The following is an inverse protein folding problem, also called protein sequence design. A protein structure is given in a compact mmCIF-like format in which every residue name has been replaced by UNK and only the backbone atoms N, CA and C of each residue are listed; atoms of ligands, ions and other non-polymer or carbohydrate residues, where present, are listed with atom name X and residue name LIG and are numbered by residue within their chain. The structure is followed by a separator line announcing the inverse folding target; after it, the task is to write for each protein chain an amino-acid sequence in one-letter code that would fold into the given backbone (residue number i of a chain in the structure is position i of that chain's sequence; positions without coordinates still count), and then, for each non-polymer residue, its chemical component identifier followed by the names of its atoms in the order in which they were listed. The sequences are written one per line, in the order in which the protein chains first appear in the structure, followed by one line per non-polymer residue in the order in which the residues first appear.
data_IF_391836805100
#
_entry.id   IF_391836805100
#
_cell.length_a   1.000
_cell.length_b   1.000
_cell.length_c   1.000
_cell.angle_alpha   90.00
_cell.angle_beta   90.00
_cell.angle_gamma   90.00
#
_symmetry.space_group_name_H-M   'P 1'
#
loop_
_entity.id
_entity.type
_entity.pdbx_description
1 polymer ?
#
# COMPACT_ATOMS: atom_id res chain seq x y z
N UNK A 1 10.09 -42.81 -4.54
CA UNK A 1 9.46 -42.53 -3.37
C UNK A 1 9.52 -42.71 -2.15
N UNK A 2 9.50 -42.07 -0.99
CA UNK A 2 10.21 -42.44 0.10
C UNK A 2 8.74 -42.97 1.45
N UNK A 3 8.88 -43.65 1.85
CA UNK A 3 7.84 -44.17 2.39
C UNK A 3 6.84 -43.33 3.38
N UNK A 4 7.30 -41.85 3.63
CA UNK A 4 6.58 -40.80 4.11
C UNK A 4 5.63 -40.18 3.40
N UNK A 5 5.56 -40.06 2.21
CA UNK A 5 4.46 -40.11 1.19
C UNK A 5 3.29 -40.74 1.13
N UNK A 6 3.52 -42.32 1.52
CA UNK A 6 2.20 -42.53 1.89
C UNK A 6 1.34 -42.88 2.94
N UNK A 7 2.13 -41.61 3.82
CA UNK A 7 1.10 -40.81 4.99
C UNK A 7 0.64 -39.97 5.27
N UNK A 8 0.75 -39.04 4.10
CA UNK A 8 -0.12 -38.13 3.31
C UNK A 8 -1.18 -38.12 2.60
N UNK A 9 -1.54 -39.58 2.46
CA UNK A 9 -2.10 -40.10 1.21
C UNK A 9 -3.70 -40.84 1.97
N UNK A 10 -3.55 -41.25 3.07
CA UNK A 10 -3.88 -41.82 3.65
C UNK A 10 -4.28 -41.12 5.28
N UNK A 11 -5.71 -40.65 4.56
CA UNK A 11 -6.79 -40.16 5.72
C UNK A 11 -7.47 -41.35 6.22
N UNK A 12 -7.18 -42.06 7.08
CA UNK A 12 -8.22 -43.14 7.79
C UNK A 12 -7.42 -44.27 8.71
N UNK A 13 -6.46 -43.86 10.01
CA UNK A 13 -6.27 -44.23 11.07
C UNK A 13 -7.27 -43.68 12.24
N UNK A 14 -8.49 -44.51 12.45
CA UNK A 14 -9.38 -44.69 13.35
C UNK A 14 -8.74 -44.97 14.65
N UNK A 15 -7.71 -44.62 15.44
CA UNK A 15 -7.59 -45.22 16.67
C UNK A 15 -8.77 -44.72 17.25
N UNK A 16 -9.26 -45.91 18.00
CA UNK A 16 -10.06 -46.78 18.60
C UNK A 16 -9.62 -46.91 19.95
N UNK A 17 -10.37 -45.29 20.62
CA UNK A 17 -10.78 -44.63 22.10
C UNK A 17 -11.73 -44.00 21.84
N UNK A 18 -13.09 -44.29 22.31
CA UNK A 18 -14.22 -44.18 21.73
C UNK A 18 -14.50 -42.64 23.14
N UNK A 19 -14.16 -41.15 22.46
CA UNK A 19 -15.25 -40.21 22.61
C UNK A 19 -15.40 -39.81 20.98
N UNK A 20 -16.17 -39.64 20.65
CA UNK A 20 -16.05 -39.40 18.74
C UNK A 20 -16.42 -37.85 19.40
N UNK A 21 -15.02 -37.16 19.35
CA UNK A 21 -15.06 -35.49 19.31
C UNK A 21 -15.43 -35.10 18.08
N UNK A 22 -17.01 -34.78 17.69
CA UNK A 22 -17.85 -33.95 16.91
C UNK A 22 -16.54 -33.15 16.43
N UNK A 23 -15.55 -33.19 15.16
CA UNK A 23 -14.98 -31.78 14.68
C UNK A 23 -15.95 -31.28 13.88
N UNK A 24 -15.95 -29.97 14.36
CA UNK A 24 -16.67 -28.87 13.69
C UNK A 24 -16.35 -29.04 12.19
N UNK A 25 -17.11 -28.71 10.86
CA UNK A 25 -16.83 -28.58 9.83
C UNK A 25 -16.05 -27.49 9.56
N UNK A 26 -15.30 -26.87 8.74
CA UNK A 26 -14.15 -26.27 8.76
C UNK A 26 -14.96 -24.77 7.99
N UNK A 27 -16.13 -24.79 7.17
CA UNK A 27 -16.97 -23.99 7.45
C UNK A 27 -17.40 -22.99 8.14
N UNK A 28 -18.16 -24.55 9.29
CA UNK A 28 -18.57 -23.76 10.77
C UNK A 28 -17.22 -22.88 11.72
N UNK A 29 -15.77 -23.53 11.42
CA UNK A 29 -15.14 -23.02 12.37
C UNK A 29 -14.86 -21.17 11.50
N UNK A 30 -14.79 -21.35 10.43
CA UNK A 30 -14.13 -20.11 9.63
C UNK A 30 -15.11 -19.12 10.06
N UNK A 31 -16.66 -19.40 10.03
CA UNK A 31 -17.43 -18.48 10.53
C UNK A 31 -17.37 -18.28 11.67
N UNK A 32 -16.83 -19.08 12.96
CA UNK A 32 -16.69 -19.20 14.15
C UNK A 32 -15.73 -18.14 14.14
N UNK A 33 -14.55 -17.41 13.57
CA UNK A 33 -13.43 -17.53 13.63
C UNK A 33 -13.34 -15.68 12.55
N UNK A 34 -14.40 -15.78 11.95
CA UNK A 34 -14.84 -14.41 11.86
C UNK A 34 -14.82 -13.60 12.34
N UNK A 35 -16.15 -14.16 13.19
CA UNK A 35 -16.52 -13.31 14.12
C UNK A 35 -15.86 -13.23 15.76
N UNK A 36 -15.00 -13.29 15.88
CA UNK A 36 -14.08 -13.53 17.41
C UNK A 36 -13.10 -12.12 16.90
N UNK A 37 -12.69 -11.88 18.06
CA UNK A 37 -12.06 -10.59 18.26
C UNK A 37 -10.16 -10.85 18.35
N UNK A 38 -10.12 -12.47 18.71
CA UNK A 38 -9.09 -13.11 19.28
C UNK A 38 -8.69 -14.37 19.35
N UNK A 39 -8.93 -15.01 17.57
CA UNK A 39 -8.69 -16.01 17.37
C UNK A 39 -7.68 -17.36 17.73
N UNK A 40 -6.60 -15.94 18.32
CA UNK A 40 -4.81 -16.98 18.75
C UNK A 40 -4.81 -18.27 19.72
N UNK A 41 -5.72 -18.05 20.47
CA UNK A 41 -6.07 -19.27 21.35
C UNK A 41 -6.75 -20.67 20.58
N UNK A 42 -7.51 -20.34 19.65
CA UNK A 42 -7.64 -21.72 18.77
C UNK A 42 -6.91 -22.78 18.06
N UNK A 43 -5.49 -21.46 17.64
CA UNK A 43 -4.42 -22.83 17.17
C UNK A 43 -4.01 -23.66 18.12
N UNK A 44 -4.26 -23.49 19.54
CA UNK A 44 -3.71 -24.63 20.47
C UNK A 44 -4.86 -26.20 20.80
N UNK A 45 -5.71 -25.86 20.08
CA UNK A 45 -6.83 -26.75 20.31
C UNK A 45 -6.64 -27.97 19.84
N UNK A 46 -6.92 -27.78 18.43
CA UNK A 46 -6.47 -29.51 17.59
C UNK A 46 -5.81 -28.84 16.23
N UNK A 47 -5.24 -29.39 15.07
CA UNK A 47 -4.98 -29.06 13.93
C UNK A 47 -6.01 -28.19 12.78
N UNK A 48 -7.38 -28.77 13.51
CA UNK A 48 -8.27 -28.18 12.17
C UNK A 48 -8.41 -26.74 12.87
N UNK A 49 -8.90 -26.82 14.39
CA UNK A 49 -8.89 -25.32 14.68
C UNK A 49 -7.70 -24.60 14.36
N UNK A 50 -6.51 -25.18 14.36
CA UNK A 50 -5.43 -24.22 14.14
C UNK A 50 -5.01 -24.25 12.17
N UNK A 51 -6.03 -24.57 11.24
CA UNK A 51 -5.97 -24.56 10.16
C UNK A 51 -7.12 -23.94 9.99
N UNK A 52 -8.20 -23.77 10.69
CA UNK A 52 -9.20 -22.62 10.33
C UNK A 52 -8.66 -21.62 10.39
N UNK A 53 -8.17 -21.55 12.23
CA UNK A 53 -7.43 -20.10 12.48
C UNK A 53 -6.57 -18.92 11.77
N UNK A 54 -5.61 -19.96 11.44
CA UNK A 54 -4.68 -19.37 10.95
C UNK A 54 -4.26 -18.86 9.59
N UNK A 55 -4.98 -18.71 8.93
CA UNK A 55 -5.80 -17.74 7.50
C UNK A 55 -6.14 -16.22 8.28
N UNK A 56 -6.78 -16.23 9.05
CA UNK A 56 -7.61 -15.07 9.69
C UNK A 56 -6.11 -14.23 10.25
N UNK A 57 -5.32 -15.12 11.24
CA UNK A 57 -4.73 -14.43 11.79
C UNK A 57 -3.26 -14.27 11.66
N UNK A 58 -2.99 -14.87 9.93
CA UNK A 58 -2.45 -14.40 9.37
C UNK A 58 -2.47 -13.30 7.73
N UNK A 59 -3.72 -13.08 7.74
CA UNK A 59 -3.93 -11.98 6.87
C UNK A 59 -3.24 -10.28 6.63
N UNK A 60 -2.71 -10.30 7.81
CA UNK A 60 -2.33 -8.51 7.88
C UNK A 60 -1.27 -9.32 8.74
N UNK A 61 -0.13 -9.66 8.99
CA UNK A 61 1.09 -10.20 10.12
C UNK A 61 1.40 -9.20 10.69
N UNK A 62 2.16 -7.97 9.37
CA UNK A 62 2.82 -7.05 9.61
C UNK A 62 1.93 -5.45 10.25
N UNK A 63 0.49 -6.25 10.83
CA UNK A 63 -0.01 -5.09 11.71
C UNK A 63 -0.59 -5.64 12.72
N UNK A 64 -0.65 -6.89 12.97
CA UNK A 64 -1.54 -7.67 14.07
C UNK A 64 -0.16 -8.23 15.30
N UNK A 65 1.17 -8.44 14.18
CA UNK A 65 2.05 -9.56 15.23
C UNK A 65 2.31 -8.33 16.06
N UNK A 66 2.15 -9.37 17.62
CA UNK A 66 2.35 -8.92 18.60
C UNK A 66 4.61 -9.00 19.15
N UNK A 67 4.19 -9.99 18.41
CA UNK A 67 5.88 -10.51 18.01
C UNK A 67 6.60 -10.39 17.32
N UNK A 68 7.17 -9.08 16.72
CA UNK A 68 7.90 -8.84 15.51
C UNK A 68 8.76 -10.24 14.93
N UNK A 69 9.88 -10.32 16.13
CA UNK A 69 10.90 -11.46 16.22
C UNK A 69 10.32 -13.05 15.82
N UNK A 70 9.45 -13.41 16.75
CA UNK A 70 8.61 -14.47 16.15
C UNK A 70 8.66 -14.54 14.73
N UNK A 71 7.63 -13.50 14.26
CA UNK A 71 6.86 -13.51 13.01
C UNK A 71 7.80 -13.82 12.05
N UNK A 72 9.27 -13.19 12.12
CA UNK A 72 10.56 -13.36 10.85
C UNK A 72 11.12 -14.30 11.24
N UNK A 73 10.70 -15.47 12.76
CA UNK A 73 11.67 -16.46 12.54
C UNK A 73 10.78 -17.39 11.77
N UNK A 74 9.16 -17.16 12.15
CA UNK A 74 8.41 -18.03 10.98
C UNK A 74 8.63 -17.91 9.82
N UNK A 75 8.56 -16.56 9.21
CA UNK A 75 8.81 -16.78 7.70
C UNK A 75 9.89 -17.80 7.53
N UNK A 76 11.15 -17.29 8.21
CA UNK A 76 13.16 -17.71 7.85
C UNK A 76 12.61 -19.49 7.42
N UNK A 77 11.41 -19.72 8.46
CA UNK A 77 11.38 -21.43 8.59
C UNK A 77 10.89 -21.52 7.71
N UNK A 78 9.61 -21.03 7.24
CA UNK A 78 9.04 -21.50 6.40
C UNK A 78 9.45 -20.83 4.60
N UNK A 79 11.05 -20.30 4.36
CA UNK A 79 11.37 -20.48 3.26
C UNK A 79 11.91 -21.76 2.78
N UNK A 80 12.07 -21.90 1.31
CA UNK A 80 12.07 -22.96 0.79
C UNK A 80 13.77 -23.47 0.79
N UNK A 81 13.79 -24.80 0.56
CA UNK A 81 15.41 -25.29 0.72
C UNK A 81 16.59 -24.93 0.20
N UNK A 82 16.63 -24.23 -0.91
CA UNK A 82 17.31 -23.89 -1.97
C UNK A 82 17.73 -22.47 -1.51
N UNK A 83 16.61 -21.44 -0.79
CA UNK A 83 16.60 -20.51 -0.28
C UNK A 83 17.51 -20.14 0.70
N UNK A 84 17.10 -21.20 1.45
CA UNK A 84 17.61 -21.40 2.52
C UNK A 84 19.24 -22.13 2.61
N UNK A 85 19.20 -22.65 1.69
CA UNK A 85 20.95 -23.20 1.02
C UNK A 85 21.87 -21.80 1.11
N UNK A 86 20.95 -21.52 0.34
CA UNK A 86 21.94 -19.92 -0.44
C UNK A 86 22.11 -18.94 0.70
N UNK A 87 20.88 -18.92 2.17
CA UNK A 87 21.28 -17.86 2.74
C UNK A 87 22.39 -18.15 3.63
N UNK A 88 22.38 -19.75 4.12
CA UNK A 88 23.57 -20.02 4.78
C UNK A 88 24.48 -20.16 4.51
N UNK A 89 24.87 -19.60 3.09
CA UNK A 89 26.39 -19.78 2.68
C UNK A 89 26.53 -17.58 3.33
N UNK A 90 25.86 -16.98 2.70
CA UNK A 90 25.40 -15.09 3.26
C UNK A 90 25.57 -15.07 4.38
N UNK A 91 24.96 -16.09 5.26
CA UNK A 91 24.91 -14.78 7.03
C UNK A 91 25.31 -16.89 7.69
N UNK A 92 26.46 -17.02 8.08
CA UNK A 92 26.46 -18.34 9.44
C UNK A 92 25.80 -17.97 10.17
N UNK A 93 25.36 -16.78 11.04
CA UNK A 93 24.79 -16.57 12.29
C UNK A 93 23.20 -17.18 12.03
N UNK A 94 22.59 -17.39 11.34
CA UNK A 94 21.44 -17.67 11.33
C UNK A 94 21.28 -19.63 11.03
N UNK A 95 22.03 -20.27 10.91
CA UNK A 95 22.15 -22.13 10.59
C UNK A 95 21.47 -22.59 11.54
N UNK A 96 21.17 -22.18 12.85
CA UNK A 96 20.11 -22.89 13.54
C UNK A 96 18.56 -23.21 13.25
N UNK A 97 18.11 -21.64 12.32
CA UNK A 97 16.75 -22.01 12.06
C UNK A 97 16.56 -21.76 10.91
N UNK A 98 17.33 -22.36 10.21
CA UNK A 98 17.45 -22.84 8.85
C UNK A 98 17.37 -24.16 8.68
N UNK A 99 17.32 -25.13 9.36
CA UNK A 99 17.02 -26.31 9.74
C UNK A 99 15.83 -27.07 9.95
N UNK A 100 14.93 -25.72 10.82
CA UNK A 100 13.96 -26.25 11.17
C UNK A 100 12.51 -26.32 10.15
N UNK A 101 11.95 -26.90 9.84
CA UNK A 101 10.31 -26.80 8.78
C UNK A 101 8.80 -26.03 9.61
N UNK A 102 7.91 -25.47 9.09
CA UNK A 102 6.80 -25.49 9.62
C UNK A 102 5.65 -25.84 8.88
N UNK A 103 4.95 -26.27 9.84
CA UNK A 103 3.85 -27.53 8.91
C UNK A 103 2.58 -26.71 8.48
N UNK A 104 2.83 -25.28 8.16
CA UNK A 104 2.00 -24.45 7.78
C UNK A 104 2.55 -23.34 6.46
N UNK A 105 1.78 -23.33 5.48
CA UNK A 105 2.43 -22.40 4.45
C UNK A 105 2.22 -21.27 4.59
N UNK A 106 2.65 -20.17 5.71
CA UNK A 106 2.09 -18.97 6.40
C UNK A 106 2.05 -17.78 5.14
N UNK A 107 3.16 -18.12 4.35
CA UNK A 107 3.26 -17.09 2.55
C UNK A 107 1.78 -17.20 2.45
N UNK A 108 1.17 -18.08 2.20
CA UNK A 108 0.02 -18.20 1.03
C UNK A 108 -0.98 -17.59 1.98
N UNK A 109 -1.31 -17.05 2.94
CA UNK A 109 -2.59 -16.45 3.69
C UNK A 109 -2.40 -14.92 3.57
N UNK A 110 -1.00 -14.23 3.53
CA UNK A 110 -0.02 -13.05 3.36
C UNK A 110 -1.28 -11.93 2.33
N UNK A 111 -2.17 -11.39 3.22
CA UNK A 111 -3.16 -10.01 1.99
C UNK A 111 -2.45 -8.54 2.18
N UNK A 112 -1.60 -8.68 3.11
CA UNK A 112 -0.84 -7.36 3.19
C UNK A 112 0.51 -7.41 2.89
N UNK A 113 1.41 -6.58 2.42
CA UNK A 113 3.02 -6.86 2.53
C UNK A 113 3.38 -5.12 2.18
N UNK A 114 4.35 -5.43 3.92
CA UNK A 114 4.72 -3.49 4.08
C UNK A 114 5.76 -3.59 3.94
N UNK A 115 6.65 -2.87 3.14
CA UNK A 115 7.97 -3.47 2.90
C UNK A 115 8.70 -2.94 3.82
N UNK A 116 8.56 -1.60 4.37
CA UNK A 116 9.00 -0.98 5.94
C UNK A 116 8.91 -1.63 6.67
N UNK A 117 8.00 -2.06 7.08
CA UNK A 117 7.57 -2.99 8.20
C UNK A 117 8.60 -4.30 8.43
N UNK A 118 8.61 -4.57 7.45
CA UNK A 118 9.40 -5.82 7.25
C UNK A 118 10.68 -5.84 7.10
N UNK A 119 10.84 -4.91 6.94
CA UNK A 119 12.56 -4.27 6.59
C UNK A 119 12.73 -4.08 8.36
N UNK A 120 11.92 -3.41 9.25
CA UNK A 120 11.98 -2.47 10.61
C UNK A 120 12.09 -4.19 11.46
N UNK A 121 11.23 -5.17 10.86
CA UNK A 121 11.26 -6.26 11.80
C UNK A 121 12.78 -7.23 11.63
N UNK A 122 12.71 -7.39 10.35
CA UNK A 122 14.39 -7.80 9.84
C UNK A 122 15.19 -7.44 11.21
N UNK A 123 15.64 -5.83 10.87
CA UNK A 123 16.46 -4.94 11.53
C UNK A 123 16.79 -5.66 13.39
N UNK A 124 15.23 -5.34 13.70
CA UNK A 124 15.20 -5.69 15.10
C UNK A 124 15.36 -7.48 15.48
N UNK A 125 14.81 -8.72 14.23
CA UNK A 125 15.06 -9.49 14.72
C UNK A 125 16.87 -9.97 15.01
N UNK A 126 17.49 -9.40 13.67
CA UNK A 126 18.89 -9.78 13.94
C UNK A 126 19.67 -9.01 14.83
N UNK A 127 19.36 -7.56 15.41
CA UNK A 127 19.77 -7.24 16.28
C UNK A 127 19.64 -7.96 17.67
N UNK A 128 18.31 -8.29 17.88
CA UNK A 128 17.95 -8.97 19.75
C UNK A 128 18.94 -10.02 19.49
N UNK A 129 18.99 -10.89 18.44
CA UNK A 129 19.46 -11.87 18.09
C UNK A 129 21.60 -11.71 18.73
N UNK A 130 21.89 -10.82 18.16
CA UNK A 130 23.51 -10.06 18.34
C UNK A 130 23.47 -9.78 20.05
N UNK A 131 22.51 -9.10 20.14
CA UNK A 131 22.47 -9.41 21.74
C UNK A 131 22.53 -10.60 22.60
N UNK A 132 21.80 -11.38 22.66
CA UNK A 132 21.21 -12.60 23.08
C UNK A 132 22.88 -13.79 23.51
N UNK A 133 24.09 -13.56 21.76
CA UNK A 133 24.87 -13.63 21.82
C UNK A 133 26.29 -13.10 22.51
N UNK A 134 25.64 -11.36 22.84
CA UNK A 134 26.77 -11.18 24.02
C UNK A 134 26.53 -11.14 25.24
N UNK A 135 25.46 -11.03 25.63
CA UNK A 135 24.98 -11.78 27.22
C UNK A 135 25.40 -13.03 27.04
N UNK A 136 25.62 -14.27 26.24
CA UNK A 136 26.17 -15.79 26.76
C UNK A 136 27.10 -15.55 26.99
N UNK A 137 28.36 -14.49 26.67
CA UNK A 137 30.02 -14.05 26.96
C UNK A 137 30.26 -13.44 28.25
N UNK A 138 29.32 -12.96 28.47
CA UNK A 138 29.72 -12.41 29.94
C UNK A 138 28.31 -12.36 31.12
N UNK A 139 28.05 -13.08 31.73
CA UNK A 139 27.14 -13.27 32.80
C UNK A 139 26.44 -12.46 33.90
N UNK A 140 28.00 -11.56 34.18
CA UNK A 140 27.81 -10.55 35.00
C UNK A 140 27.47 -9.12 35.01
N UNK A 141 27.06 -8.53 33.90
CA UNK A 141 26.23 -7.09 33.77
C UNK A 141 24.90 -7.06 33.21
N UNK A 142 23.77 -6.99 34.51
CA UNK A 142 22.27 -6.62 34.38
C UNK A 142 22.30 -5.27 34.63
N UNK A 143 22.20 -4.41 33.81
CA UNK A 143 21.83 -3.18 33.45
C UNK A 143 20.55 -3.54 32.96
N UNK A 144 19.54 -2.70 33.36
CA UNK A 144 18.00 -2.60 32.50
C UNK A 144 18.10 -1.71 31.27
N UNK A 145 16.95 -1.92 30.59
CA UNK A 145 16.86 -1.41 29.22
C UNK A 145 16.49 0.14 29.46
N UNK A 146 17.30 0.77 28.45
CA UNK A 146 17.24 2.00 27.32
C UNK A 146 17.42 1.65 26.21
N UNK A 147 16.50 1.79 25.30
CA UNK A 147 17.24 1.80 23.71
C UNK A 147 17.30 3.31 23.68
N UNK A 148 18.58 3.88 23.96
CA UNK A 148 19.76 5.23 23.21
C UNK A 148 20.51 4.52 22.11
N UNK A 149 19.64 5.01 20.90
CA UNK A 149 20.16 5.69 19.86
C UNK A 149 21.42 6.18 19.99
N UNK A 150 22.51 6.45 20.13
CA UNK A 150 23.98 6.89 19.76
C UNK A 150 24.50 6.10 19.22
N UNK A 151 24.54 6.89 17.95
CA UNK A 151 25.37 6.42 16.59
C UNK A 151 26.08 5.36 16.25
N UNK A 152 25.20 4.56 16.22
CA UNK A 152 25.92 2.71 16.17
C UNK A 152 25.70 2.59 14.70
N UNK A 153 26.77 3.51 13.90
CA UNK A 153 26.34 2.90 12.66
C UNK A 153 26.67 1.30 12.71
N UNK A 154 25.74 0.68 11.44
CA UNK A 154 26.20 -0.92 11.15
C UNK A 154 27.10 -0.86 10.54
N UNK A 155 27.91 -2.24 10.86
CA UNK A 155 29.07 -2.53 10.35
C UNK A 155 28.39 -2.64 8.64
N UNK A 156 29.10 -2.82 7.49
CA UNK A 156 29.04 -3.15 6.20
C UNK A 156 28.58 -4.36 5.93
N UNK A 157 29.25 -5.56 7.55
CA UNK A 157 28.72 -6.41 7.22
C UNK A 157 27.30 -7.26 7.72
N UNK A 158 26.90 -6.52 8.73
CA UNK A 158 25.76 -6.22 9.10
C UNK A 158 24.79 -6.03 8.42
N UNK A 159 24.98 -4.93 7.30
CA UNK A 159 24.38 -4.43 6.73
C UNK A 159 23.41 -5.69 5.49
N UNK A 160 25.09 -5.72 4.82
CA UNK A 160 24.78 -6.95 3.34
C UNK A 160 23.75 -8.31 4.31
N UNK A 161 24.16 -9.02 5.37
CA UNK A 161 23.68 -10.11 5.72
C UNK A 161 22.02 -9.59 6.00
N UNK A 162 21.35 -8.47 6.95
CA UNK A 162 19.96 -8.30 7.24
C UNK A 162 20.05 -7.97 5.67
N UNK A 163 20.19 -7.40 4.71
CA UNK A 163 19.76 -6.99 3.47
C UNK A 163 19.65 -8.50 2.41
N UNK A 164 20.56 -9.72 2.63
CA UNK A 164 20.69 -10.49 2.05
C UNK A 164 18.64 -11.44 2.58
N UNK A 165 18.78 -11.61 3.80
CA UNK A 165 17.62 -12.16 4.63
C UNK A 165 16.40 -11.30 3.94
N UNK A 166 16.36 -10.09 4.24
CA UNK A 166 15.30 -9.05 3.38
C UNK A 166 14.83 -8.95 2.03
N UNK A 167 15.51 -9.72 1.60
CA UNK A 167 15.72 -9.72 0.03
C UNK A 167 14.88 -11.58 -0.26
N UNK A 168 15.53 -12.16 0.08
CA UNK A 168 15.02 -13.83 0.35
C UNK A 168 13.41 -13.66 0.45
N UNK A 169 13.13 -12.92 2.00
CA UNK A 169 12.16 -12.96 2.38
C UNK A 169 10.77 -12.44 1.59
N UNK A 170 11.16 -11.01 0.73
CA UNK A 170 10.37 -9.89 0.23
C UNK A 170 9.90 -11.19 -1.25
N UNK A 171 10.97 -11.35 -1.64
CA UNK A 171 10.60 -12.33 -3.26
C UNK A 171 9.59 -13.98 -2.26
N UNK A 172 10.41 -15.02 -1.37
CA UNK A 172 9.40 -15.31 -1.14
C UNK A 172 8.04 -15.22 -0.90
N UNK A 173 7.51 -14.12 -0.30
CA UNK A 173 6.30 -13.58 0.39
C UNK A 173 5.61 -13.31 -1.15
N UNK A 174 6.32 -12.25 -2.34
CA UNK A 174 6.01 -11.96 -3.62
C UNK A 174 5.10 -13.19 -4.08
N UNK A 175 6.12 -14.42 -4.65
CA UNK A 175 6.09 -15.75 -4.78
C UNK A 175 5.55 -16.77 -4.75
N UNK A 176 4.90 -16.45 -3.39
CA UNK A 176 4.32 -18.04 -2.37
C UNK A 176 2.62 -17.24 -1.93
N UNK A 177 2.54 -15.83 -1.82
CA UNK A 177 1.03 -15.46 -1.47
C UNK A 177 0.19 -15.60 -2.69
N UNK A 178 -1.22 -16.21 -2.66
CA UNK A 178 -2.12 -16.23 -3.68
C UNK A 178 -3.12 -15.17 -3.43
N UNK A 179 -2.91 -14.17 -2.15
CA UNK A 179 -4.03 -13.41 -1.87
C UNK A 179 -3.48 -12.32 -1.46
N UNK A 180 -2.42 -11.72 -2.40
CA UNK A 180 -1.84 -10.42 -1.74
C UNK A 180 -2.82 -9.48 -2.61
N UNK A 181 -3.26 -8.69 -1.44
CA UNK A 181 -4.25 -7.51 -2.03
C UNK A 181 -3.78 -6.35 -1.41
N UNK A 182 -2.89 -5.89 -0.79
CA UNK A 182 -2.04 -4.38 -0.99
C UNK A 182 -0.65 -4.57 -0.83
N UNK A 183 0.13 -3.88 -1.83
CA UNK A 183 1.14 -3.73 -1.52
C UNK A 183 1.73 -2.43 -1.11
N UNK A 184 2.15 -2.35 -0.37
CA UNK A 184 2.72 -0.87 0.49
C UNK A 184 4.56 -1.04 0.15
N UNK A 185 4.79 -0.24 -0.74
CA UNK A 185 6.25 -0.54 -1.11
C UNK A 185 7.04 0.99 -0.52
N UNK A 186 5.95 1.66 0.78
CA UNK A 186 6.49 3.07 1.49
C UNK A 186 8.15 2.73 2.18
N UNK A 187 9.04 3.56 2.43
CA UNK A 187 10.21 3.39 2.83
C UNK A 187 10.66 4.42 3.46
N UNK A 188 10.96 4.60 4.64
CA UNK A 188 11.60 5.91 5.47
C UNK A 188 13.45 5.92 4.73
N UNK A 189 13.70 5.03 4.47
CA UNK A 189 14.89 4.75 4.52
C UNK A 189 15.72 5.07 3.53
N UNK A 190 15.09 5.39 2.12
CA UNK A 190 16.23 5.60 1.34
C UNK A 190 16.87 3.87 0.54
N UNK A 191 16.60 3.83 -1.09
CA UNK A 191 16.59 2.43 -1.36
C UNK A 191 17.98 2.22 -1.36
N UNK A 192 17.58 0.61 -1.22
CA UNK A 192 18.91 -0.06 -2.01
C UNK A 192 18.14 -1.32 -2.62
N UNK A 193 16.93 -1.68 -2.32
CA UNK A 193 16.72 -3.26 -2.78
C UNK A 193 15.13 -3.60 -3.35
N UNK A 194 14.38 -2.58 -3.82
CA UNK A 194 13.00 -3.20 -4.41
C UNK A 194 13.76 -3.72 -5.84
N UNK A 195 14.97 -3.52 -6.14
CA UNK A 195 15.38 -4.51 -7.62
C UNK A 195 15.34 -5.86 -7.37
N UNK A 196 15.25 -6.31 -5.99
CA UNK A 196 15.17 -7.84 -5.51
C UNK A 196 13.82 -8.48 -6.09
N UNK A 197 12.84 -7.43 -6.17
CA UNK A 197 11.18 -7.22 -6.11
C UNK A 197 11.25 -8.41 -7.55
N UNK A 198 12.15 -7.23 -8.74
CA UNK A 198 11.79 -7.19 -10.24
C UNK A 198 11.86 -9.12 -10.77
N UNK A 199 12.43 -9.60 -9.99
CA UNK A 199 13.08 -10.92 -10.56
C UNK A 199 11.92 -12.40 -10.48
N UNK A 200 11.17 -12.13 -9.04
CA UNK A 200 9.92 -12.99 -8.92
C UNK A 200 8.58 -11.89 -9.56
N UNK A 201 8.61 -11.09 -9.70
CA UNK A 201 7.72 -10.47 -10.13
C UNK A 201 7.71 -10.74 -12.00
N UNK A 202 8.52 -10.78 -12.37
CA UNK A 202 8.88 -11.53 -14.21
C UNK A 202 8.31 -13.16 -14.12
N UNK A 203 8.67 -14.01 -13.06
CA UNK A 203 8.25 -15.13 -12.99
C UNK A 203 6.96 -15.19 -12.89
N UNK A 204 5.87 -16.13 -13.80
CA UNK A 204 4.41 -15.87 -13.65
C UNK A 204 3.91 -15.71 -12.29
N UNK A 205 3.79 -14.83 -11.74
CA UNK A 205 3.69 -14.61 -10.12
C UNK A 205 1.73 -14.16 -10.07
N UNK A 206 1.44 -15.67 -9.36
CA UNK A 206 -0.48 -15.22 -8.84
C UNK A 206 -0.44 -14.25 -8.54
N UNK A 207 0.61 -13.97 -7.03
CA UNK A 207 0.08 -12.76 -6.02
C UNK A 207 -0.05 -11.94 -6.79
N UNK A 208 0.58 -11.01 -7.85
CA UNK A 208 0.02 -9.97 -8.38
C UNK A 208 -1.24 -9.25 -8.71
N UNK A 209 -2.03 -10.40 -9.33
CA UNK A 209 -3.28 -10.87 -10.29
C UNK A 209 -4.52 -10.27 -9.23
N UNK A 210 -4.25 -10.53 -7.71
CA UNK A 210 -4.52 -10.40 -6.68
C UNK A 210 -4.73 -8.97 -5.77
N UNK A 211 -3.77 -8.09 -6.25
CA UNK A 211 -3.30 -6.44 -5.75
C UNK A 211 -4.30 -6.13 -6.29
N UNK A 212 -5.03 -5.00 -5.34
CA UNK A 212 -6.23 -3.94 -5.54
C UNK A 212 -5.63 -2.86 -5.02
N UNK A 213 -4.77 -2.33 -4.09
CA UNK A 213 -3.91 -1.52 -3.63
C UNK A 213 -2.57 -1.25 -3.69
N UNK A 214 -1.94 -0.49 -4.34
CA UNK A 214 -0.25 0.10 -4.56
C UNK A 214 -0.35 1.20 -3.69
N UNK A 215 0.62 1.24 -2.71
CA UNK A 215 1.43 2.57 -2.38
C UNK A 215 2.78 2.17 -2.59
N UNK A 216 3.31 3.31 -3.11
CA UNK A 216 5.21 3.29 -3.63
C UNK A 216 5.06 5.40 -3.23
N UNK A 217 6.16 5.06 -2.01
CA UNK A 217 6.60 6.80 -1.76
C UNK A 217 7.71 7.09 -2.29
N UNK A 218 8.42 5.86 -2.76
CA UNK A 218 9.69 5.94 -2.82
C UNK A 218 10.41 5.72 -4.57
N UNK A 219 11.42 5.78 -4.92
CA UNK A 219 11.76 5.80 -6.45
C UNK A 219 11.79 3.93 -6.79
N UNK A 220 10.90 3.01 -7.43
CA UNK A 220 10.54 2.16 -8.08
C UNK A 220 11.36 1.68 -9.18
N UNK A 221 12.02 0.55 -9.08
CA UNK A 221 12.71 0.22 -10.04
C UNK A 221 12.80 -0.01 -11.73
N UNK A 222 13.63 0.37 -13.00
CA UNK A 222 12.81 0.23 -13.72
C UNK A 222 12.12 -0.85 -14.11
N UNK A 223 11.00 -0.68 -15.27
CA UNK A 223 10.36 -1.38 -15.52
C UNK A 223 9.24 -2.32 -14.51
N UNK A 224 9.23 -1.36 -13.26
CA UNK A 224 8.40 -2.08 -12.28
C UNK A 224 6.79 -1.98 -12.69
N UNK A 225 6.65 -0.59 -12.82
CA UNK A 225 5.70 -0.22 -13.13
C UNK A 225 4.59 -1.07 -14.31
N UNK A 226 5.43 -1.09 -15.34
CA UNK A 226 5.46 -2.29 -16.79
C UNK A 226 5.01 -3.66 -16.42
N UNK A 227 6.21 -4.53 -15.65
CA UNK A 227 5.95 -5.79 -15.05
C UNK A 227 4.54 -5.70 -14.45
N UNK A 228 4.11 -5.23 -13.49
CA UNK A 228 2.91 -4.88 -12.86
C UNK A 228 2.00 -4.60 -14.01
N UNK A 229 1.89 -3.82 -14.73
CA UNK A 229 0.59 -3.71 -16.05
C UNK A 229 0.50 -5.14 -16.83
N UNK A 230 1.72 -5.70 -16.88
CA UNK A 230 1.27 -7.35 -17.15
C UNK A 230 0.50 -8.28 -16.74
N UNK A 231 0.35 -8.32 -15.16
CA UNK A 231 0.23 -8.97 -14.16
C UNK A 231 -1.18 -8.51 -13.54
N UNK A 232 -1.51 -7.46 -12.79
CA UNK A 232 -2.48 -6.42 -12.18
C UNK A 232 -3.54 -6.00 -13.22
N UNK A 233 -4.75 -6.00 -12.80
CA UNK A 233 -5.22 -5.83 -13.77
C UNK A 233 -6.84 -5.50 -12.83
N UNK A 234 -6.55 -5.36 -11.49
CA UNK A 234 -7.40 -5.38 -10.53
C UNK A 234 -7.42 -4.34 -9.43
N UNK A 235 -6.51 -3.27 -10.13
CA UNK A 235 -6.48 -1.90 -8.70
C UNK A 235 -7.54 -0.90 -9.30
N UNK A 236 -7.72 -1.04 -7.70
CA UNK A 236 -8.64 -0.05 -6.91
C UNK A 236 -8.40 0.58 -6.49
N UNK A 237 -7.07 0.95 -5.94
CA UNK A 237 -6.48 2.20 -4.85
C UNK A 237 -4.81 1.90 -5.90
N UNK A 238 -4.70 3.89 -6.03
CA UNK A 238 -2.91 3.82 -6.76
C UNK A 238 -2.41 5.25 -6.12
N UNK A 239 -0.95 4.75 -5.01
CA UNK A 239 -0.94 5.95 -3.80
C UNK A 239 0.42 6.25 -4.91
N UNK A 240 0.94 7.33 -4.84
CA UNK A 240 2.72 7.57 -5.72
C UNK A 240 3.01 8.57 -4.96
N UNK A 241 3.77 8.51 -4.29
CA UNK A 241 4.38 9.81 -3.80
C UNK A 241 5.71 9.98 -4.40
N UNK A 242 6.43 10.01 -5.09
CA UNK A 242 7.73 10.05 -5.22
C UNK A 242 7.70 10.81 -6.94
N UNK A 243 8.76 11.51 -7.16
CA UNK A 243 8.84 12.10 -8.04
C UNK A 243 9.14 10.43 -9.39
N UNK A 244 8.52 10.79 -10.44
CA UNK A 244 8.76 9.86 -11.41
C UNK A 244 9.36 10.36 -12.51
N UNK A 245 10.24 9.23 -13.05
CA UNK A 245 10.58 9.98 -14.03
C UNK A 245 10.34 9.69 -15.58
N UNK A 246 10.68 9.61 -16.40
CA UNK A 246 10.01 9.89 -17.66
C UNK A 246 9.57 8.46 -17.89
N UNK A 247 10.52 7.44 -18.20
CA UNK A 247 10.24 6.07 -18.46
C UNK A 247 9.04 5.42 -17.27
N UNK A 248 8.81 5.87 -15.93
CA UNK A 248 8.10 5.67 -14.77
C UNK A 248 6.48 6.15 -15.26
N UNK A 249 6.08 7.17 -15.97
CA UNK A 249 5.05 7.76 -16.14
C UNK A 249 4.74 6.96 -17.23
N UNK A 250 5.39 6.68 -18.56
CA UNK A 250 4.71 6.13 -19.62
C UNK A 250 4.64 4.44 -18.79
N UNK A 251 5.41 3.74 -18.43
CA UNK A 251 5.20 2.38 -17.87
C UNK A 251 3.71 2.49 -16.61
N UNK A 252 3.38 3.96 -15.63
CA UNK A 252 2.49 3.63 -15.24
C UNK A 252 1.35 4.13 -15.66
N UNK A 253 1.21 5.27 -16.74
CA UNK A 253 -0.26 5.06 -17.76
C UNK A 253 -0.62 4.10 -18.45
N UNK A 254 0.42 2.93 -18.95
CA UNK A 254 -0.27 2.12 -19.03
C UNK A 254 -0.41 0.91 -17.92
N UNK A 255 -0.22 1.10 -16.89
CA UNK A 255 -0.55 0.11 -15.43
C UNK A 255 -2.41 0.72 -15.69
N UNK A 256 -2.49 2.21 -15.73
CA UNK A 256 -3.18 2.75 -15.38
C UNK A 256 -4.69 2.31 -16.67
N UNK A 257 -4.13 1.92 -17.35
CA UNK A 257 -4.94 1.90 -19.08
C UNK A 257 -5.55 0.47 -19.02
N UNK A 258 -4.69 -0.56 -18.22
CA UNK A 258 -4.46 -2.37 -18.41
C UNK A 258 -5.98 -2.53 -17.15
N UNK A 259 -5.99 -1.34 -16.47
CA UNK A 259 -6.77 -2.09 -15.02
C UNK A 259 -7.84 -2.23 -15.78
N UNK A 260 -8.82 -3.81 -15.47
CA UNK A 260 -10.14 -3.91 -15.68
C UNK A 260 -11.71 -3.58 -14.94
N UNK A 261 -10.83 -3.95 -13.36
CA UNK A 261 -11.96 -3.88 -12.58
C UNK A 261 -12.10 -2.26 -12.39
N UNK A 262 -11.45 -1.40 -12.80
CA UNK A 262 -11.99 0.10 -12.64
C UNK A 262 -11.13 1.05 -11.22
N UNK A 263 -10.24 1.66 -11.17
CA UNK A 263 -9.47 2.40 -10.53
C UNK A 263 -10.36 3.36 -10.09
N UNK A 264 -10.51 3.34 -8.41
CA UNK A 264 -11.47 4.25 -7.93
C UNK A 264 -10.71 5.32 -7.11
N UNK A 265 -9.64 5.29 -7.04
CA UNK A 265 -8.63 6.23 -5.86
C UNK A 265 -7.41 6.48 -6.62
N UNK A 266 -6.91 7.44 -7.24
CA UNK A 266 -5.82 7.67 -7.33
C UNK A 266 -5.29 8.90 -6.04
N UNK A 267 -3.77 8.85 -5.86
CA UNK A 267 -2.94 10.04 -5.36
C UNK A 267 -1.90 10.09 -6.20
N UNK A 268 -1.27 11.11 -6.74
CA UNK A 268 -0.09 11.44 -7.36
C UNK A 268 0.36 12.45 -6.63
N UNK A 269 2.13 12.53 -6.25
CA UNK A 269 2.68 13.62 -5.86
C UNK A 269 3.93 13.86 -7.09
N UNK A 270 4.20 14.65 -6.93
CA UNK A 270 5.70 15.81 -7.57
C UNK A 270 5.62 15.21 -9.28
N UNK A 271 4.71 14.88 -10.02
CA UNK A 271 4.56 14.49 -11.12
C UNK A 271 5.53 15.65 -12.23
N UNK A 272 6.63 15.37 -12.83
CA UNK A 272 7.13 15.95 -13.64
C UNK A 272 6.47 15.95 -15.59
N UNK A 273 7.57 16.14 -16.25
CA UNK A 273 7.42 16.81 -17.62
C UNK A 273 6.62 15.04 -17.69
N UNK A 274 5.87 15.37 -19.09
CA UNK A 274 4.82 14.54 -19.81
C UNK A 274 3.90 14.23 -19.23
N UNK A 275 3.62 14.69 -17.51
CA UNK A 275 2.25 14.39 -16.85
C UNK A 275 0.72 14.41 -17.78
N UNK A 276 0.59 14.93 -18.31
CA UNK A 276 0.25 15.03 -19.37
C UNK A 276 -0.57 14.00 -20.19
N UNK A 277 0.49 13.23 -20.12
CA UNK A 277 -0.16 11.60 -21.04
C UNK A 277 -0.31 10.60 -19.74
N UNK A 278 -0.09 11.01 -18.29
CA UNK A 278 -0.30 10.31 -17.24
C UNK A 278 -1.75 10.42 -16.76
N UNK A 279 -2.43 12.02 -17.16
CA UNK A 279 -3.67 12.51 -16.81
C UNK A 279 -4.96 12.14 -17.76
N UNK A 280 -4.31 11.70 -19.51
CA UNK A 280 -4.88 11.25 -20.24
C UNK A 280 -5.08 9.70 -20.29
N UNK A 281 -4.37 9.15 -19.22
CA UNK A 281 -4.65 7.78 -18.70
C UNK A 281 -5.44 7.50 -18.06
N UNK A 282 -6.05 8.24 -17.54
CA UNK A 282 -7.01 8.63 -16.39
C UNK A 282 -8.56 8.37 -17.22
N UNK A 283 -8.60 8.81 -18.63
CA UNK A 283 -9.69 8.53 -19.28
C UNK A 283 -10.23 7.35 -19.72
N UNK A 284 -9.37 6.27 -18.93
CA UNK A 284 -9.93 5.05 -19.36
C UNK A 284 -10.96 4.53 -17.67
N UNK A 285 -10.54 5.13 -17.01
CA UNK A 285 -11.08 5.37 -15.85
C UNK A 285 -12.31 5.99 -15.63
N UNK A 286 -12.93 6.82 -16.44
CA UNK A 286 -13.87 7.36 -16.23
C UNK A 286 -14.97 7.13 -15.57
N UNK A 287 -15.11 6.45 -15.38
CA UNK A 287 -16.47 5.49 -14.71
C UNK A 287 -16.36 5.24 -13.84
N UNK A 288 -14.98 4.92 -13.18
CA UNK A 288 -14.89 4.23 -11.81
C UNK A 288 -14.12 4.90 -11.18
N UNK A 289 -12.97 6.13 -11.33
CA UNK A 289 -12.62 6.93 -10.97
C UNK A 289 -13.66 8.10 -10.19
N UNK A 290 -13.67 7.71 -8.64
CA UNK A 290 -13.90 8.45 -7.76
C UNK A 290 -13.28 9.41 -7.13
N UNK A 291 -12.02 9.36 -6.79
CA UNK A 291 -11.31 10.14 -5.58
C UNK A 291 -9.97 10.31 -6.63
N UNK A 292 -9.85 11.90 -6.78
CA UNK A 292 -8.18 11.93 -7.57
C UNK A 292 -7.48 13.31 -6.36
N UNK A 293 -6.17 13.26 -6.10
CA UNK A 293 -5.50 14.05 -5.49
C UNK A 293 -4.14 13.57 -6.24
N UNK A 294 -4.23 15.29 -6.64
CA UNK A 294 -3.08 15.28 -7.15
C UNK A 294 -1.90 16.74 -5.75
N UNK A 295 -0.72 16.45 -5.95
CA UNK A 295 -0.05 17.11 -4.64
C UNK A 295 1.45 17.44 -5.90
N UNK A 296 1.79 18.79 -5.97
CA UNK A 296 3.37 19.29 -6.51
C UNK A 296 3.51 18.81 -8.38
N UNK A 297 1.99 19.16 -8.51
CA UNK A 297 1.34 18.40 -10.47
C UNK A 297 1.52 19.61 -11.29
N UNK A 298 2.35 19.92 -12.56
CA UNK A 298 1.84 20.65 -13.45
C UNK A 298 0.65 20.19 -14.19
N UNK A 299 -0.29 20.97 -14.28
CA UNK A 299 -1.77 21.35 -15.17
C UNK A 299 -1.69 22.30 -16.15
N UNK A 300 -1.44 21.34 -17.30
CA UNK A 300 -1.54 22.03 -18.34
C UNK A 300 -2.86 22.14 -19.05
N UNK A 301 -3.35 22.79 -20.14
CA UNK A 301 -4.67 22.74 -20.60
C UNK A 301 -4.92 21.50 -21.14
N UNK A 302 -4.51 21.32 -21.56
CA UNK A 302 -4.46 19.17 -22.24
C UNK A 302 -4.67 17.85 -20.64
N UNK A 303 -4.18 18.54 -19.95
CA UNK A 303 -3.76 18.01 -18.58
C UNK A 303 -5.49 18.20 -18.01
N UNK A 304 -6.22 19.37 -17.87
CA UNK A 304 -7.46 19.49 -17.61
C UNK A 304 -8.34 19.44 -18.60
N UNK A 305 -8.03 19.28 -20.13
CA UNK A 305 -9.41 18.60 -20.44
C UNK A 305 -9.45 17.30 -20.46
N UNK A 306 -8.41 16.71 -19.60
CA UNK A 306 -7.95 14.78 -19.68
C UNK A 306 -8.99 14.48 -18.27
N UNK A 307 -8.55 15.78 -17.45
CA UNK A 307 -9.12 15.44 -15.84
C UNK A 307 -11.20 15.60 -16.42
N UNK A 308 -11.40 16.48 -17.12
CA UNK A 308 -12.66 16.86 -17.88
C UNK A 308 -13.55 15.88 -17.63
N UNK A 309 -12.79 14.58 -18.40
CA UNK A 309 -13.76 13.12 -18.84
C UNK A 309 -13.62 12.66 -17.52
N UNK A 310 -13.66 13.20 -16.74
CA UNK A 310 -13.79 12.40 -15.50
C UNK A 310 -15.55 12.31 -14.72
N UNK A 311 -16.32 11.97 -15.55
CA UNK A 311 -17.58 11.90 -14.99
C UNK A 311 -18.07 10.63 -13.75
N UNK A 312 -17.59 10.14 -13.07
CA UNK A 312 -17.46 9.91 -11.41
C UNK A 312 -17.03 10.24 -10.82
N UNK A 313 -16.19 11.27 -10.55
CA UNK A 313 -15.43 11.68 -9.79
C UNK A 313 -16.26 12.73 -8.66
N UNK A 314 -16.05 12.05 -7.45
CA UNK A 314 -16.61 12.72 -6.58
C UNK A 314 -16.04 13.91 -5.37
N UNK A 315 -14.50 13.64 -5.63
CA UNK A 315 -13.36 13.84 -4.78
C UNK A 315 -12.39 14.64 -5.90
N UNK A 316 -11.98 15.93 -5.63
CA UNK A 316 -11.01 16.57 -6.38
C UNK A 316 -9.75 17.12 -4.97
N UNK A 317 -8.49 16.90 -5.02
CA UNK A 317 -7.59 17.81 -4.36
C UNK A 317 -6.67 18.24 -5.25
N UNK A 318 -6.36 19.42 -5.49
CA UNK A 318 -5.11 19.83 -6.03
C UNK A 318 -4.08 20.50 -5.38
N UNK A 319 -3.38 19.86 -4.75
CA UNK A 319 -2.55 20.58 -3.31
C UNK A 319 -1.08 20.97 -4.25
N UNK A 320 -0.58 22.65 -4.23
CA UNK A 320 0.61 22.68 -5.28
C UNK A 320 0.92 22.34 -6.01
N UNK A 321 -0.16 22.50 -6.56
CA UNK A 321 -0.38 22.45 -8.43
C UNK A 321 -0.13 23.34 -9.18
N UNK A 322 0.66 23.70 -10.26
CA UNK A 322 0.90 24.58 -10.85
C UNK A 322 -0.15 24.62 -12.35
N UNK A 323 -0.57 25.97 -12.36
CA UNK A 323 -1.54 25.96 -13.80
C UNK A 323 -0.65 26.40 -14.85
N UNK A 324 -0.27 25.76 -15.78
CA UNK A 324 0.52 26.29 -16.67
C UNK A 324 -0.22 26.37 -18.04
N UNK A 325 -0.65 27.00 -18.39
CA UNK A 325 -2.15 27.27 -19.94
C UNK A 325 -1.10 28.14 -20.30
N UNK A 326 -1.82 27.89 -21.71
CA UNK A 326 -0.84 28.52 -22.62
C UNK A 326 -2.05 29.46 -23.41
N UNK A 327 -2.92 29.31 -22.94
CA UNK A 327 -4.45 29.88 -23.61
C UNK A 327 -5.83 29.82 -22.38
N UNK A 328 -7.15 30.36 -22.61
CA UNK A 328 -7.69 30.29 -21.25
C UNK A 328 -8.33 28.98 -21.21
N UNK A 329 -8.83 28.48 -20.02
CA UNK A 329 -9.23 27.38 -20.09
C UNK A 329 -10.48 27.10 -20.14
N UNK A 330 -11.28 26.46 -21.33
CA UNK A 330 -12.35 26.27 -21.42
C UNK A 330 -13.08 24.86 -21.26
N UNK A 331 -13.70 24.71 -19.94
CA UNK A 331 -14.19 23.42 -19.45
C UNK A 331 -15.30 23.05 -19.98
N UNK A 332 -15.22 21.75 -20.05
CA UNK A 332 -16.39 21.00 -20.59
C UNK A 332 -17.56 21.61 -20.19
N UNK A 333 -18.94 20.91 -20.89
CA UNK A 333 -20.63 20.96 -19.59
C UNK A 333 -21.11 19.96 -19.92
N UNK A 334 -21.38 19.44 -18.89
CA UNK A 334 -21.10 19.51 -17.56
C UNK A 334 -19.67 19.13 -17.33
N UNK A 335 -19.12 20.24 -16.33
CA UNK A 335 -17.74 19.28 -15.99
C UNK A 335 -17.65 19.08 -14.45
N UNK A 336 -17.46 17.43 -14.01
CA UNK A 336 -17.35 16.68 -12.90
C UNK A 336 -19.21 16.32 -12.42
N UNK A 337 -19.67 16.69 -13.06
CA UNK A 337 -21.47 16.24 -12.61
C UNK A 337 -21.43 15.35 -11.21
N UNK A 338 -20.71 14.89 -10.51
CA UNK A 338 -21.12 14.09 -9.39
C UNK A 338 -19.76 14.55 -8.58
N UNK A 339 -19.32 15.68 -8.40
CA UNK A 339 -18.05 16.37 -7.89
C UNK A 339 -19.37 16.55 -6.59
N UNK A 340 -18.17 16.45 -5.29
CA UNK A 340 -18.63 16.82 -3.80
C UNK A 340 -18.04 17.48 -2.87
N UNK A 341 -16.34 17.09 -3.10
CA UNK A 341 -15.73 17.92 -2.80
C UNK A 341 -14.30 18.15 -3.91
N UNK A 342 -13.66 19.46 -3.75
CA UNK A 342 -13.09 19.97 -4.35
C UNK A 342 -12.32 20.81 -3.32
N UNK A 343 -11.16 20.64 -3.14
CA UNK A 343 -9.90 21.51 -2.59
C UNK A 343 -9.13 21.40 -3.12
N UNK A 344 -8.66 22.50 -3.05
CA UNK A 344 -7.42 23.92 -3.93
C UNK A 344 -6.65 24.31 -2.94
N UNK A 345 -5.25 23.45 -2.93
CA UNK A 345 -4.25 24.01 -1.26
C UNK A 345 -2.80 24.40 -1.76
N UNK A 346 -2.34 25.40 -1.85
CA UNK A 346 -1.12 25.69 -1.68
C UNK A 346 -0.80 26.03 -3.07
N UNK A 347 -1.65 26.68 -3.85
CA UNK A 347 -0.91 26.81 -5.64
C UNK A 347 -0.34 27.55 -5.76
N UNK A 348 0.72 27.24 -6.10
CA UNK A 348 2.03 28.26 -5.98
C UNK A 348 1.71 29.72 -7.22
N UNK A 349 2.70 30.47 -6.82
CA UNK A 349 2.45 32.28 -7.37
C UNK A 349 2.10 32.57 -8.82
N UNK A 350 2.22 31.56 -9.51
CA UNK A 350 1.98 31.54 -11.09
C UNK A 350 0.64 30.74 -11.52
N UNK A 351 -0.50 31.23 -10.43
CA UNK A 351 -1.38 30.65 -11.11
C UNK A 351 -2.23 31.14 -12.04
N UNK A 352 -2.52 30.30 -13.05
CA UNK A 352 -3.53 31.08 -13.56
C UNK A 352 -5.36 31.08 -13.18
N UNK A 353 -5.58 32.47 -12.54
CA UNK A 353 -6.79 32.43 -11.64
C UNK A 353 -7.35 32.51 -12.53
N UNK A 354 -8.15 32.19 -13.87
CA UNK A 354 -8.81 32.49 -14.81
C UNK A 354 -9.11 30.86 -15.21
N UNK A 355 -9.00 29.66 -14.95
CA UNK A 355 -8.88 28.47 -14.94
C UNK A 355 -9.57 28.28 -13.91
N UNK A 356 -8.98 28.18 -12.37
CA UNK A 356 -9.47 27.87 -11.66
C UNK A 356 -11.45 28.87 -11.07
N UNK A 357 -11.00 29.90 -11.38
CA UNK A 357 -12.10 30.60 -11.64
C UNK A 357 -13.60 30.01 -12.82
N UNK A 358 -13.22 29.40 -13.76
CA UNK A 358 -14.21 28.64 -14.59
C UNK A 358 -14.40 27.60 -14.05
N UNK A 359 -13.18 26.29 -13.40
CA UNK A 359 -13.96 25.29 -12.99
C UNK A 359 -14.75 25.90 -11.34
N UNK A 360 -14.21 26.70 -10.50
CA UNK A 360 -15.57 26.75 -9.46
C UNK A 360 -16.77 26.98 -10.25
N UNK A 361 -16.69 28.08 -10.59
CA UNK A 361 -18.45 28.70 -11.52
C UNK A 361 -19.20 27.07 -11.80
N UNK A 362 -18.00 26.65 -12.92
CA UNK A 362 -19.09 24.98 -13.06
C UNK A 362 -19.41 24.05 -12.40
N UNK A 363 -18.79 24.00 -11.03
CA UNK A 363 -19.15 22.96 -10.32
C UNK A 363 -19.89 23.55 -9.06
N UNK A 364 -19.46 24.62 -8.35
CA UNK A 364 -19.82 25.36 -7.22
C UNK A 364 -21.45 24.51 -6.98
N UNK A 365 -22.21 24.73 -7.41
CA UNK A 365 -23.77 24.79 -7.28
C UNK A 365 -23.61 22.69 -6.56
N UNK A 366 -22.83 22.03 -7.19
CA UNK A 366 -23.03 20.50 -7.13
C UNK A 366 -22.35 20.20 -5.52
N UNK A 367 -20.81 20.84 -5.02
CA UNK A 367 -20.08 20.67 -4.28
C UNK A 367 -20.95 20.56 -2.54
N UNK A 368 -20.53 19.84 -2.05
CA UNK A 368 -20.81 19.79 -0.73
C UNK A 368 -19.68 20.39 0.77
N UNK A 369 -19.04 20.17 -0.26
CA UNK A 369 -17.34 20.72 0.30
C UNK A 369 -16.24 21.45 -0.51
N UNK A 370 -15.71 22.96 -0.32
CA UNK A 370 -15.20 23.27 -0.97
C UNK A 370 -13.71 23.84 0.02
N UNK A 371 -12.72 24.05 -0.04
CA UNK A 371 -11.41 24.27 0.65
C UNK A 371 -10.43 25.06 -0.34
N UNK A 372 -10.61 26.24 0.27
CA UNK A 372 -9.19 27.34 -0.44
C UNK A 372 -8.62 27.70 0.06
N UNK A 373 -6.98 27.64 -0.29
CA UNK A 373 -5.82 27.98 0.68
C UNK A 373 -5.96 29.51 0.39
N UNK A 374 -4.88 30.40 1.35
CA UNK A 374 -4.62 31.57 1.82
C UNK A 374 -4.47 32.19 0.74
N UNK A 375 -3.91 31.73 -0.50
CA UNK A 375 -3.25 32.68 -1.87
C UNK A 375 -4.84 32.78 -2.50
N UNK A 376 -5.74 31.80 -2.63
CA UNK A 376 -7.04 32.17 -3.80
C UNK A 376 -8.03 32.65 -3.09
N UNK A 377 -8.10 32.58 -1.17
CA UNK A 377 -9.15 33.74 -0.64
C UNK A 377 -8.42 34.85 -1.06
N UNK A 378 -7.86 35.63 -0.84
CA UNK A 378 -7.22 37.00 -1.07
C UNK A 378 -7.64 37.40 -2.71
N UNK A 379 -8.18 36.64 -3.69
CA UNK A 379 -7.97 37.02 -5.17
C UNK A 379 -9.70 37.40 -4.95
N UNK A 380 -9.70 38.61 -5.68
CA UNK A 380 -11.05 39.24 -5.53
C UNK A 380 -12.02 38.57 -6.69
N UNK A 381 -11.33 38.08 -8.19
CA UNK A 381 -12.36 37.70 -8.31
C UNK A 381 -12.88 36.04 -8.20
N UNK A 382 -12.17 35.05 -7.46
CA UNK A 382 -12.64 34.37 -6.99
C UNK A 382 -13.03 34.65 -5.81
N UNK A 383 -12.82 35.20 -4.90
CA UNK A 383 -13.70 35.31 -3.64
C UNK A 383 -15.28 36.13 -4.01
N UNK A 384 -15.30 36.78 -5.23
CA UNK A 384 -16.90 37.50 -6.07
C UNK A 384 -17.50 36.01 -6.35
N UNK A 385 -16.89 35.61 -7.07
CA UNK A 385 -17.72 34.19 -7.97
C UNK A 385 -18.19 33.34 -6.81
N UNK A 386 -17.62 32.87 -5.53
CA UNK A 386 -17.61 32.43 -4.33
C UNK A 386 -18.71 32.59 -3.93
N UNK A 387 -18.91 34.04 -3.64
CA UNK A 387 -20.17 34.76 -2.37
C UNK A 387 -20.97 35.11 -3.60
N UNK A 388 -20.83 35.54 -4.74
CA UNK A 388 -22.09 35.66 -5.33
C UNK A 388 -22.92 34.30 -5.97
N UNK A 389 -22.65 32.99 -5.84
CA UNK A 389 -22.58 31.53 -6.31
C UNK A 389 -23.75 30.84 -4.65
N UNK A 390 -22.82 30.94 -3.70
CA UNK A 390 -22.86 30.57 -2.32
C UNK A 390 -23.53 31.60 -0.99
N UNK A 391 -24.34 32.67 -1.18
CA UNK A 391 -24.75 33.50 0.00
C UNK A 391 -25.21 32.77 1.36
N UNK A 392 -25.41 31.63 1.36
CA UNK A 392 -25.44 31.00 2.88
C UNK A 392 -24.57 30.35 3.42
N UNK A 393 -23.16 30.69 2.84
CA UNK A 393 -21.89 29.84 3.68
C UNK A 393 -21.62 30.23 5.41
N UNK A 394 -21.56 29.51 6.02
CA UNK A 394 -20.73 29.81 7.10
C UNK A 394 -19.60 29.68 7.07
N UNK A 395 -18.84 30.53 7.37
CA UNK A 395 -17.65 30.77 7.40
C UNK A 395 -16.97 30.24 9.13
N UNK A 396 -16.19 29.54 8.64
CA UNK A 396 -15.44 28.31 9.56
C UNK A 396 -14.25 28.35 9.82
N UNK A 397 -13.58 28.67 10.52
CA UNK A 397 -12.22 29.41 10.42
C UNK A 397 -11.00 29.97 9.95
N UNK A 398 -10.46 30.85 10.27
CA UNK A 398 -9.63 32.03 10.15
C UNK A 398 -8.61 31.99 9.01
N UNK A 399 -8.13 30.38 9.74
CA UNK A 399 -6.76 30.11 8.27
C UNK A 399 -7.11 29.66 6.83
N UNK A 400 -8.25 29.01 6.51
CA UNK A 400 -8.99 28.09 5.47
C UNK A 400 -10.23 28.60 5.18
N UNK A 401 -10.58 28.80 3.73
CA UNK A 401 -11.45 29.02 3.36
C UNK A 401 -12.54 27.11 3.12
N UNK A 402 -13.27 26.83 4.06
CA UNK A 402 -13.55 25.89 3.90
C UNK A 402 -15.39 25.82 4.31
N UNK A 403 -15.82 25.76 2.97
CA UNK A 403 -17.69 26.07 2.51
C UNK A 403 -18.04 24.47 2.92
N UNK A 404 -18.98 24.55 3.75
CA UNK A 404 -19.99 23.34 4.15
C UNK A 404 -21.14 23.44 3.39
N UNK A 405 -21.93 23.75 2.94
CA UNK A 405 -23.43 22.96 2.72
C UNK A 405 -23.70 22.75 3.87
N UNK A 406 -24.88 23.43 4.52
CA UNK A 406 -25.40 22.98 6.19
C UNK A 406 -26.19 21.99 5.58
N UNK A 407 -25.84 20.74 6.15
CA UNK A 407 -26.73 19.60 5.97
C UNK A 407 -28.03 20.04 6.44
N UNK A 408 -29.37 20.03 5.98
CA UNK A 408 -31.14 19.89 6.12
C UNK A 408 -30.85 18.88 7.28
N UNK A 409 -30.43 19.19 8.23
CA UNK A 409 -30.87 18.52 9.57
C UNK A 409 -31.76 19.41 10.17
N UNK A 410 -32.69 19.40 10.73
CA UNK A 410 -33.87 20.12 11.20
C UNK A 410 -34.42 21.36 11.19
N UNK A 411 -35.05 21.28 10.12
CA UNK A 411 -36.15 22.38 10.06
C UNK A 411 -37.44 21.61 10.55
#
# INVERSE_FOLDING_TARGET
MNEQEKYLLRGDVQLQYGWGAKVLPNETLTQIFKDLDYPMNCIYVNHSWAFAALPFLWQSPFTTARDPIKLVETLIKSLPADVKNSLQQDVSAIRPWLTEHTCYKYAEWIKELQYEQLLSYVIRWFENRRRIKSVSKNPNTCHSLELRSEGGYLSKETRFQIQSIFSALISFLISSSRSLRTLDLSTKYGYPHLSTMLSPMRTNCESLIAVTELTCDTWVPENFYYTLSLRSHNLESLYIYHPQRDSDVIDLALLIKHQTGGIQHIKLSDSGAKITMLLESFGTQATTLSTLKLHRTNLTSKGLDALGKLVNLKSLELDMCRFLLCYPYIAPDPLWPKLKRLHLSETEDFVDVSAITVIITKVLSSLDELLLHHHLRHNDIIRKTVINQLPNVRRHDISNWVFTKANKANA
#
